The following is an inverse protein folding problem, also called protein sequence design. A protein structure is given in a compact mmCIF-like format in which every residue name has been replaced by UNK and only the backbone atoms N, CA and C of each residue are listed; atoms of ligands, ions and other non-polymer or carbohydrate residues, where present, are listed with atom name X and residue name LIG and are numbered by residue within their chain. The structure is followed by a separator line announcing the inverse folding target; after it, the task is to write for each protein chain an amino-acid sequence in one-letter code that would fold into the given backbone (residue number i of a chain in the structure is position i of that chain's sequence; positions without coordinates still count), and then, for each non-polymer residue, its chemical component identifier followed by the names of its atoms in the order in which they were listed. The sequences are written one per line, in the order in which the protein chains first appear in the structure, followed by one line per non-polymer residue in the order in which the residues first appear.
data_IF_271699570389
#
_entry.id   IF_271699570389
#
_cell.length_a   1.000
_cell.length_b   1.000
_cell.length_c   1.000
_cell.angle_alpha   90.00
_cell.angle_beta   90.00
_cell.angle_gamma   90.00
#
_symmetry.space_group_name_H-M   'P 1'
#
loop_
_entity.id
_entity.type
_entity.pdbx_description
1 polymer ?
#
# COMPACT_ATOMS: atom_id res chain seq x y z
N UNK A 1 -18.10 -26.94 -29.46
CA UNK A 1 -17.22 -25.79 -29.39
C UNK A 1 -17.28 -24.94 -30.53
N UNK A 2 -18.08 -24.77 -31.51
CA UNK A 2 -18.22 -23.28 -32.31
C UNK A 2 -19.32 -22.59 -31.68
N UNK A 3 -20.42 -23.61 -31.09
CA UNK A 3 -21.69 -22.54 -31.08
C UNK A 3 -21.64 -21.73 -29.59
N UNK A 4 -20.79 -21.74 -28.81
CA UNK A 4 -20.54 -20.58 -27.47
C UNK A 4 -19.78 -19.47 -28.17
N UNK A 5 -18.71 -19.92 -29.33
CA UNK A 5 -17.85 -18.99 -29.58
C UNK A 5 -18.87 -17.80 -31.03
N UNK A 6 -19.68 -18.44 -31.44
CA UNK A 6 -20.61 -18.04 -32.78
C UNK A 6 -21.65 -16.87 -32.04
N UNK A 7 -22.29 -17.62 -30.85
CA UNK A 7 -23.11 -16.88 -29.99
C UNK A 7 -22.77 -15.40 -29.00
N UNK A 8 -21.43 -15.55 -28.44
CA UNK A 8 -20.79 -14.56 -28.16
C UNK A 8 -20.65 -12.99 -28.86
N UNK A 9 -20.43 -13.17 -30.05
CA UNK A 9 -20.52 -12.40 -30.99
C UNK A 9 -21.71 -11.89 -31.70
N UNK A 10 -22.81 -12.96 -31.92
CA UNK A 10 -24.26 -12.55 -32.21
C UNK A 10 -24.93 -12.13 -31.57
N UNK A 11 -25.20 -12.00 -30.53
CA UNK A 11 -26.01 -12.23 -29.75
C UNK A 11 -25.43 -11.37 -28.48
N UNK A 12 -25.93 -9.81 -28.37
CA UNK A 12 -25.77 -8.95 -27.07
C UNK A 12 -26.46 -8.51 -25.88
N UNK A 13 -27.49 -10.02 -25.76
CA UNK A 13 -27.79 -10.42 -24.58
C UNK A 13 -26.94 -11.70 -23.39
N UNK A 14 -25.73 -11.76 -23.93
CA UNK A 14 -25.01 -12.96 -23.77
C UNK A 14 -23.92 -12.19 -22.65
N UNK A 15 -23.59 -10.86 -23.01
CA UNK A 15 -22.49 -10.22 -22.30
C UNK A 15 -21.54 -10.78 -22.19
N UNK A 16 -20.77 -9.94 -21.95
CA UNK A 16 -19.08 -10.57 -21.76
C UNK A 16 -19.43 -11.50 -20.16
N UNK A 17 -18.44 -12.77 -20.32
CA UNK A 17 -17.87 -13.52 -19.24
C UNK A 17 -17.46 -12.66 -17.99
N UNK A 18 -18.35 -12.40 -16.90
CA UNK A 18 -17.35 -11.65 -15.58
C UNK A 18 -16.53 -12.66 -15.27
N UNK A 19 -15.29 -12.35 -15.71
CA UNK A 19 -13.80 -13.28 -15.32
C UNK A 19 -13.96 -12.77 -13.34
N UNK A 20 -13.52 -14.13 -12.35
CA UNK A 20 -13.64 -14.05 -10.71
C UNK A 20 -12.14 -13.02 -10.39
N UNK A 21 -12.10 -11.94 -10.04
CA UNK A 21 -10.61 -11.61 -9.18
C UNK A 21 -9.77 -12.43 -8.99
N UNK A 22 -8.72 -12.74 -8.97
CA UNK A 22 -8.10 -13.61 -7.57
C UNK A 22 -7.73 -12.95 -6.46
N UNK A 23 -8.75 -13.93 -5.97
CA UNK A 23 -9.00 -13.11 -4.23
C UNK A 23 -7.52 -12.74 -3.48
N UNK A 24 -6.55 -13.27 -3.72
CA UNK A 24 -5.09 -12.81 -2.97
C UNK A 24 -4.08 -12.55 -3.77
N UNK A 25 -4.19 -11.51 -4.79
CA UNK A 25 -2.63 -11.20 -5.72
C UNK A 25 -2.20 -10.78 -5.18
N UNK A 26 -2.31 -10.11 -3.61
CA UNK A 26 -1.42 -9.05 -2.88
C UNK A 26 -0.49 -10.12 -1.93
N UNK A 27 0.36 -10.46 -2.11
CA UNK A 27 1.67 -10.93 -1.02
C UNK A 27 1.95 -9.81 -0.18
N UNK A 28 1.11 -10.14 0.85
CA UNK A 28 1.82 -8.93 2.25
C UNK A 28 1.46 -9.65 3.28
N UNK A 29 2.58 -8.71 4.21
CA UNK A 29 2.05 -9.38 5.84
C UNK A 29 2.29 -7.81 6.68
N UNK A 30 1.52 -7.78 7.67
CA UNK A 30 1.01 -6.95 8.52
C UNK A 30 1.84 -6.75 10.20
N UNK A 31 2.16 -5.86 10.78
CA UNK A 31 2.35 -6.49 11.89
C UNK A 31 2.46 -5.15 13.05
N UNK A 32 1.52 -5.61 13.94
CA UNK A 32 1.59 -4.03 14.92
C UNK A 32 2.80 -4.14 15.37
N UNK A 33 3.21 -3.22 16.16
CA UNK A 33 4.32 -2.93 17.26
C UNK A 33 3.65 -3.03 18.67
N UNK A 34 4.01 -3.93 19.14
CA UNK A 34 3.81 -4.53 20.92
C UNK A 34 4.90 -3.75 21.30
N UNK A 35 4.62 -2.46 21.51
CA UNK A 35 5.97 -1.72 22.21
C UNK A 35 7.05 -1.69 21.21
N UNK A 36 7.69 -2.83 21.35
CA UNK A 36 9.59 -3.02 21.26
C UNK A 36 9.82 -4.05 19.80
N UNK A 37 8.51 -4.53 19.67
CA UNK A 37 8.35 -5.43 18.73
C UNK A 37 9.13 -5.17 17.29
N UNK A 38 9.06 -4.06 17.00
CA UNK A 38 9.27 -3.81 15.73
C UNK A 38 10.14 -2.32 16.07
N UNK A 39 11.18 -2.32 15.74
CA UNK A 39 12.48 -1.08 16.09
C UNK A 39 13.78 -0.93 15.22
N UNK A 40 14.30 -0.59 14.83
CA UNK A 40 15.56 -0.46 14.04
C UNK A 40 16.75 -0.79 15.40
N UNK A 41 17.55 -1.58 14.70
CA UNK A 41 18.95 -1.29 14.86
C UNK A 41 19.64 -0.58 15.06
N UNK A 42 19.82 -0.70 13.56
CA UNK A 42 20.86 0.37 13.02
C UNK A 42 19.96 0.95 11.68
N UNK A 43 20.71 2.20 11.22
CA UNK A 43 20.26 2.69 9.87
C UNK A 43 19.58 1.50 8.86
N UNK A 44 20.38 0.47 8.74
CA UNK A 44 20.30 -0.18 7.68
C UNK A 44 19.71 -1.70 8.04
N UNK A 45 18.97 -1.54 9.50
CA UNK A 45 18.40 -3.16 10.11
C UNK A 45 17.09 -2.46 10.54
N UNK A 46 16.23 -3.37 10.24
CA UNK A 46 15.11 -3.25 11.11
C UNK A 46 14.63 -4.60 11.74
N UNK A 47 14.49 -4.69 12.69
CA UNK A 47 13.97 -6.19 13.52
C UNK A 47 11.94 -6.34 13.51
N UNK A 48 11.52 -7.14 13.18
CA UNK A 48 10.41 -7.43 12.96
C UNK A 48 9.87 -8.99 13.80
N UNK A 49 8.87 -8.83 14.09
CA UNK A 49 8.32 -9.83 14.89
C UNK A 49 8.71 -12.00 14.80
N UNK A 50 8.20 -12.10 13.23
CA UNK A 50 8.52 -13.26 13.23
C UNK A 50 10.19 -13.11 11.93
N UNK A 51 10.23 -12.14 11.49
CA UNK A 51 11.25 -12.18 10.77
C UNK A 51 13.08 -11.96 11.18
N UNK A 52 12.87 -11.26 12.13
CA UNK A 52 13.60 -10.93 12.97
C UNK A 52 14.16 -9.92 12.51
N UNK A 53 15.59 -9.72 12.04
CA UNK A 53 16.87 -9.04 11.69
C UNK A 53 16.90 -8.80 10.47
N UNK A 54 16.06 -7.79 10.03
CA UNK A 54 16.09 -7.67 8.22
C UNK A 54 16.81 -6.43 7.36
N UNK A 55 17.61 -6.64 6.76
CA UNK A 55 18.39 -5.23 5.79
C UNK A 55 17.45 -4.94 5.05
N UNK A 56 17.50 -3.45 4.87
CA UNK A 56 16.72 -2.47 4.94
C UNK A 56 17.38 -1.64 4.00
N UNK A 57 16.87 -0.50 2.58
CA UNK A 57 17.76 0.35 2.42
C UNK A 57 16.04 1.66 2.57
N UNK A 58 16.38 2.51 3.64
CA UNK A 58 16.02 3.70 4.18
C UNK A 58 15.36 4.15 2.71
N UNK A 59 14.44 4.87 2.62
CA UNK A 59 14.20 6.37 1.48
C UNK A 59 14.32 7.78 2.08
N UNK A 60 13.56 7.12 3.62
CA UNK A 60 13.51 8.44 4.36
C UNK A 60 13.80 8.39 5.39
N UNK A 61 15.02 9.51 5.67
CA UNK A 61 14.89 9.75 7.41
C UNK A 61 13.88 9.94 8.34
N UNK A 62 13.54 9.39 9.48
CA UNK A 62 12.71 9.53 10.10
C UNK A 62 12.95 11.03 11.25
N UNK A 63 11.63 11.52 11.32
CA UNK A 63 11.83 12.60 12.72
C UNK A 63 12.27 12.13 13.92
N UNK A 64 13.17 13.17 14.99
CA UNK A 64 13.66 12.79 16.43
C UNK A 64 12.35 12.19 16.85
N UNK A 65 11.65 12.22 17.44
CA UNK A 65 10.68 11.72 18.02
C UNK A 65 9.62 11.07 17.50
N UNK A 66 10.26 10.04 16.27
CA UNK A 66 8.96 9.62 15.59
C UNK A 66 8.37 8.34 16.54
N UNK A 67 7.39 7.85 16.43
CA UNK A 67 7.39 6.81 17.60
C UNK A 67 6.28 5.33 16.15
N UNK A 68 7.17 4.41 15.68
CA UNK A 68 6.69 3.26 15.16
C UNK A 68 5.14 2.49 15.77
N UNK A 69 4.23 2.48 14.77
CA UNK A 69 2.70 1.76 15.31
C UNK A 69 3.06 0.42 14.37
N UNK A 70 3.31 0.21 13.20
CA UNK A 70 3.05 -0.95 12.21
C UNK A 70 4.38 -1.29 11.36
N UNK A 71 4.15 -2.06 11.24
CA UNK A 71 4.96 -1.80 9.05
C UNK A 71 4.07 -3.42 8.71
N UNK A 72 4.10 -2.97 7.32
CA UNK A 72 3.67 -3.49 6.24
C UNK A 72 4.84 -4.42 5.07
N UNK A 73 5.07 -5.69 5.35
CA UNK A 73 5.98 -6.18 3.91
C UNK A 73 4.62 -6.41 3.02
N UNK A 74 5.20 -5.96 1.67
CA UNK A 74 4.50 -6.23 0.80
C UNK A 74 5.88 -6.89 -0.69
N UNK A 75 5.23 -7.62 -1.37
CA UNK A 75 5.92 -8.55 -2.31
C UNK A 75 5.26 -7.98 -3.55
N UNK A 76 5.89 -7.64 -4.61
CA UNK A 76 5.66 -7.75 -6.14
C UNK A 76 5.39 -8.69 -6.79
N UNK A 77 4.99 -8.83 -7.67
CA UNK A 77 5.26 -10.14 -8.39
C UNK A 77 6.71 -10.17 -9.44
N UNK A 78 7.27 -9.00 -9.13
CA UNK A 78 8.73 -9.24 -9.57
C UNK A 78 9.56 -9.84 -8.72
N UNK A 79 9.19 -10.00 -7.92
CA UNK A 79 9.83 -10.31 -6.58
C UNK A 79 10.25 -9.44 -5.44
N UNK A 80 10.21 -8.40 -5.64
CA UNK A 80 11.07 -7.25 -4.84
C UNK A 80 9.93 -7.23 -3.58
N UNK A 81 10.65 -6.71 -2.48
CA UNK A 81 10.02 -6.85 -1.58
C UNK A 81 10.18 -5.33 -1.03
N UNK A 82 8.98 -4.96 0.08
CA UNK A 82 8.93 -3.08 0.45
C UNK A 82 8.24 -3.28 1.10
N UNK A 83 8.94 -2.72 2.55
CA UNK A 83 8.74 -2.49 3.53
C UNK A 83 7.56 -0.96 4.29
N UNK A 84 6.72 -0.43 4.51
CA UNK A 84 5.81 0.09 4.58
C UNK A 84 5.73 0.14 5.92
N UNK A 85 6.41 1.81 7.00
CA UNK A 85 6.26 1.67 8.16
C UNK A 85 5.36 2.73 8.43
N UNK A 86 4.38 2.52 9.52
CA UNK A 86 3.51 3.66 10.05
C UNK A 86 3.99 4.31 11.01
N UNK A 87 4.04 5.54 11.11
CA UNK A 87 4.90 6.08 12.55
C UNK A 87 4.23 7.44 12.53
N UNK A 88 4.34 7.82 14.16
CA UNK A 88 3.47 9.28 14.84
C UNK A 88 4.54 9.61 14.98
N UNK A 89 4.18 11.29 14.46
CA UNK A 89 5.14 12.10 15.04
C UNK A 89 4.50 13.46 15.05
N UNK A 90 5.09 14.22 16.26
CA UNK A 90 4.28 15.52 16.27
C UNK A 90 4.84 16.72 15.20
N UNK A 91 4.39 17.32 14.63
CA UNK A 91 4.50 18.19 14.14
C UNK A 91 3.28 19.30 13.75
N UNK A 92 4.12 20.98 13.87
CA UNK A 92 3.30 21.89 13.80
C UNK A 92 2.65 22.35 12.67
N UNK A 93 1.41 21.89 12.00
CA UNK A 93 1.09 21.91 11.05
C UNK A 93 0.26 23.91 10.43
N UNK A 94 0.81 24.55 9.80
CA UNK A 94 -0.01 25.58 9.94
C UNK A 94 -0.83 25.46 8.50
N UNK A 95 -2.21 26.06 8.68
CA UNK A 95 -3.06 25.95 8.20
C UNK A 95 -2.86 26.62 6.91
N UNK A 96 -3.31 25.95 6.17
CA UNK A 96 -3.22 26.05 4.27
C UNK A 96 -4.74 26.56 4.13
N UNK A 97 -4.57 27.69 3.49
CA UNK A 97 -5.88 28.31 3.07
C UNK A 97 -6.55 27.77 1.72
N UNK A 98 -7.71 27.40 1.80
CA UNK A 98 -7.88 27.18 0.86
C UNK A 98 -8.40 27.94 -0.69
N UNK A 99 -7.67 27.46 -1.83
CA UNK A 99 -7.61 27.94 -2.97
C UNK A 99 -9.47 28.21 -3.33
N UNK A 100 -9.77 29.82 -3.31
CA UNK A 100 -10.98 30.34 -4.11
C UNK A 100 -11.91 29.36 -5.27
N UNK A 101 -12.57 28.99 -5.69
CA UNK A 101 -13.32 28.24 -6.13
C UNK A 101 -13.22 29.21 -7.64
N UNK A 102 -12.30 29.43 -8.93
CA UNK A 102 -12.64 29.85 -10.30
C UNK A 102 -14.47 30.05 -10.25
N UNK A 103 -14.93 30.91 -9.95
CA UNK A 103 -16.17 31.04 -10.57
C UNK A 103 -16.44 30.86 -12.07
N UNK A 104 -17.27 30.10 -12.71
CA UNK A 104 -17.89 30.08 -13.95
C UNK A 104 -18.59 30.98 -14.13
N UNK A 105 -18.06 31.89 -15.14
CA UNK A 105 -18.84 32.95 -15.24
C UNK A 105 -20.16 32.63 -16.82
N UNK A 106 -21.27 32.37 -16.08
CA UNK A 106 -22.47 32.21 -17.15
C UNK A 106 -22.55 33.27 -18.10
N UNK A 107 -22.62 32.96 -19.09
CA UNK A 107 -22.70 34.28 -20.18
C UNK A 107 -24.83 34.67 -20.28
#
# INVERSE_FOLDING_TARGET
MQTAYKNFFRDKSTGFPKFKSKHHDKKSYTTNNQGSTIRFIDSKTIRLPKLKDVQIKLHRQLPKDAVIKSATISKTPTGKYYIAILVEYQTDIESVASKKKCSRRVN
#
